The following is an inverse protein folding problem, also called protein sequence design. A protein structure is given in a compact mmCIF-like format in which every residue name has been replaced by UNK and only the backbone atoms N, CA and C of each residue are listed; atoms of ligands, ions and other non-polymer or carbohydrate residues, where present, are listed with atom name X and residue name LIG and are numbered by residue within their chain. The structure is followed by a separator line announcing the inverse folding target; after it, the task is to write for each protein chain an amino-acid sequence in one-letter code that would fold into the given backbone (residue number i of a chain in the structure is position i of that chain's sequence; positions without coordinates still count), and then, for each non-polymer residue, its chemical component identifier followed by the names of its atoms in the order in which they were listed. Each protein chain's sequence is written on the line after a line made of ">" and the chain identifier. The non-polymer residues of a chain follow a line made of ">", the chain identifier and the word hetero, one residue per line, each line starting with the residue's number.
data_IF_591589397637
#
_entry.id   IF_591589397637
#
_cell.length_a   1.000
_cell.length_b   1.000
_cell.length_c   1.000
_cell.angle_alpha   90.00
_cell.angle_beta   90.00
_cell.angle_gamma   90.00
#
_symmetry.space_group_name_H-M   'P 1'
#
loop_
_entity.id
_entity.type
_entity.pdbx_description
1 polymer ?
#
# COMPACT_ATOMS: atom_id res chain seq x y z
N UNK A 1 7.42 -12.30 -11.04
CA UNK A 1 6.28 -13.05 -11.10
C UNK A 1 4.44 -12.00 -10.80
N UNK A 2 4.80 -11.60 -9.53
CA UNK A 2 3.69 -11.84 -9.02
C UNK A 2 3.10 -10.17 -9.13
N UNK A 3 2.56 -10.05 -10.63
CA UNK A 3 2.05 -8.44 -10.93
C UNK A 3 1.11 -8.06 -11.22
N UNK A 4 0.29 -8.95 -10.63
CA UNK A 4 -1.21 -8.80 -10.81
C UNK A 4 -1.53 -8.49 -9.21
N UNK A 5 -2.38 -7.24 -8.97
CA UNK A 5 -2.70 -6.74 -7.30
C UNK A 5 -4.55 -6.91 -7.73
N UNK A 6 -5.20 -7.27 -6.50
CA UNK A 6 -6.32 -6.68 -6.41
C UNK A 6 -6.55 -6.33 -5.12
N UNK A 7 -7.61 -6.05 -4.34
CA UNK A 7 -7.84 -5.77 -3.20
C UNK A 7 -9.30 -5.16 -3.02
N UNK A 8 -10.00 -5.25 -1.64
CA UNK A 8 -10.84 -4.54 -1.20
C UNK A 8 -10.52 -3.71 -0.40
N UNK A 9 -10.48 -2.34 -0.57
CA UNK A 9 -10.68 -1.02 0.26
C UNK A 9 -10.94 0.01 -0.28
N UNK A 10 -10.31 1.08 0.20
CA UNK A 10 -10.14 2.40 -0.60
C UNK A 10 -9.46 2.44 -2.22
N UNK A 11 -10.34 3.28 -2.90
CA UNK A 11 -9.59 3.02 -4.54
C UNK A 11 -10.39 3.70 -5.48
N UNK A 12 -9.65 3.94 -6.54
CA UNK A 12 -9.12 3.32 -7.35
C UNK A 12 -7.65 3.96 -6.98
N UNK A 13 -7.17 5.17 -6.63
CA UNK A 13 -6.11 6.02 -6.62
C UNK A 13 -5.80 5.59 -5.00
N UNK A 14 -4.52 6.33 -4.57
CA UNK A 14 -4.13 6.26 -3.28
C UNK A 14 -4.55 7.22 -2.40
N UNK A 15 -4.48 6.83 -1.42
CA UNK A 15 -5.26 7.07 -0.02
C UNK A 15 -4.13 7.40 1.32
N UNK A 16 -4.31 7.91 2.09
CA UNK A 16 -3.97 8.22 3.30
C UNK A 16 -4.88 8.20 4.76
N UNK A 17 -4.42 8.25 5.65
CA UNK A 17 -5.22 8.30 7.11
C UNK A 17 -6.20 9.70 7.46
N UNK A 18 -5.48 10.73 7.25
CA UNK A 18 -5.98 12.34 6.88
C UNK A 18 -6.68 12.42 5.64
N UNK A 19 -6.14 12.08 3.98
CA UNK A 19 -6.58 12.14 2.99
C UNK A 19 -7.23 11.05 2.21
N UNK A 20 -8.58 10.65 2.10
CA UNK A 20 -9.42 9.21 2.08
C UNK A 20 -10.42 9.43 1.38
N UNK A 21 -11.08 10.55 1.91
CA UNK A 21 -12.31 10.93 1.67
C UNK A 21 -12.91 10.84 0.21
N UNK A 22 -11.89 11.03 -0.98
CA UNK A 22 -12.60 11.17 -2.26
C UNK A 22 -11.98 9.14 -2.63
N UNK A 23 -11.53 8.66 -1.82
CA UNK A 23 -11.33 7.28 -2.28
C UNK A 23 -12.60 6.46 -1.59
N UNK A 24 -13.12 5.27 -2.62
CA UNK A 24 -14.39 4.94 -2.45
C UNK A 24 -14.11 3.42 -2.07
N UNK A 25 -14.82 2.73 -0.95
CA UNK A 25 -14.41 1.67 -0.58
C UNK A 25 -14.79 0.49 -1.81
N UNK A 26 -14.57 -0.48 -2.13
CA UNK A 26 -14.67 -1.25 -3.53
C UNK A 26 -13.70 -2.17 -3.64
N UNK A 27 -13.98 -3.54 -4.74
CA UNK A 27 -13.17 -4.31 -5.56
C UNK A 27 -12.18 -3.41 -6.16
N UNK A 28 -11.11 -3.59 -6.13
CA UNK A 28 -10.09 -3.14 -7.62
C UNK A 28 -9.13 -3.72 -7.86
N UNK A 29 -8.76 -3.78 -9.21
CA UNK A 29 -7.73 -4.69 -9.88
C UNK A 29 -7.18 -3.82 -10.78
N UNK A 30 -5.68 -4.08 -10.96
CA UNK A 30 -4.27 -3.74 -11.55
C UNK A 30 -2.78 -4.37 -11.58
N UNK A 31 -2.30 -3.64 -12.41
CA UNK A 31 -0.84 -4.40 -12.33
C UNK A 31 0.17 -3.26 -11.28
N UNK A 32 1.10 -4.12 -10.43
CA UNK A 32 2.02 -3.50 -9.72
C UNK A 32 2.56 -2.26 -10.00
N UNK A 33 3.00 -2.03 -11.18
CA UNK A 33 3.82 -0.82 -11.68
C UNK A 33 2.20 0.19 -11.85
N UNK A 34 1.15 -0.17 -11.84
CA UNK A 34 -0.17 1.14 -12.16
C UNK A 34 -0.33 1.13 -10.72
N UNK A 35 0.52 0.95 -9.52
CA UNK A 35 0.47 1.24 -8.32
C UNK A 35 0.76 2.77 -8.01
N UNK A 36 2.10 2.84 -8.46
CA UNK A 36 3.31 3.65 -8.14
C UNK A 36 2.87 5.15 -9.40
N UNK A 37 2.84 6.39 -8.11
CA UNK A 37 2.72 7.70 -8.61
C UNK A 37 4.14 8.46 -8.77
N UNK A 38 4.53 8.54 -9.94
CA UNK A 38 5.59 9.56 -10.16
C UNK A 38 5.62 10.89 -9.85
N UNK A 39 5.38 11.16 -8.95
CA UNK A 39 5.57 12.69 -7.87
C UNK A 39 7.23 13.50 -8.70
N UNK A 40 7.45 14.23 -8.64
CA UNK A 40 8.54 14.88 -9.40
C UNK A 40 9.47 14.70 -8.62
N UNK A 41 9.81 14.70 -7.01
CA UNK A 41 10.14 14.23 -6.65
C UNK A 41 10.11 12.70 -6.08
N UNK A 42 10.70 11.65 -6.03
CA UNK A 42 10.85 10.50 -5.54
C UNK A 42 10.43 10.78 -3.89
N UNK A 43 8.98 10.06 -3.34
CA UNK A 43 8.42 10.22 -2.25
C UNK A 43 7.56 9.19 -2.07
N UNK A 44 7.14 8.84 -0.45
CA UNK A 44 6.01 7.81 -0.52
C UNK A 44 4.67 7.70 -1.46
N UNK A 45 4.30 6.95 -1.45
CA UNK A 45 3.28 6.98 -2.82
C UNK A 45 2.52 5.46 -2.81
N UNK A 46 0.96 5.41 -3.92
CA UNK A 46 0.78 4.31 -3.42
C UNK A 46 -0.43 3.51 -2.66
N UNK A 47 -0.21 4.00 -1.25
CA UNK A 47 -0.80 3.45 -0.36
C UNK A 47 -2.35 3.55 -0.61
N UNK A 48 -2.46 2.28 -0.18
CA UNK A 48 -4.68 1.83 -0.08
C UNK A 48 -4.68 1.75 1.45
N UNK A 49 -5.76 2.81 2.01
CA UNK A 49 -6.37 2.41 3.05
C UNK A 49 -7.89 1.88 3.22
N UNK A 50 -8.02 1.06 4.76
CA UNK A 50 -8.95 0.66 4.64
C UNK A 50 -9.28 -0.80 4.35
N UNK A 51 -8.50 -1.49 4.11
CA UNK A 51 -8.24 -2.91 3.43
C UNK A 51 -8.52 -3.49 3.54
N UNK A 52 -9.49 -4.74 3.55
CA UNK A 52 -9.69 -5.95 4.28
C UNK A 52 -8.97 -6.97 4.12
N UNK A 53 -8.65 -6.65 2.70
CA UNK A 53 -7.98 -8.13 1.67
C UNK A 53 -7.13 -7.31 0.57
N UNK A 54 -6.07 -8.14 0.70
CA UNK A 54 -5.33 -7.82 -0.74
C UNK A 54 -4.83 -9.24 -1.46
N UNK A 55 -5.04 -9.21 -2.69
CA UNK A 55 -3.77 -10.19 -2.78
C UNK A 55 -3.29 -10.25 -4.07
N UNK A 56 -1.89 -10.81 -4.41
CA UNK A 56 -1.19 -10.38 -5.47
C UNK A 56 -1.26 -11.96 -6.36
N UNK A 57 -1.06 -11.78 -7.48
CA UNK A 57 -0.89 -13.55 -8.67
C UNK A 57 -0.02 -12.94 -9.84
N UNK A 58 0.54 -14.24 -9.96
CA UNK A 58 1.31 -14.03 -11.16
C UNK A 58 0.20 -14.12 -12.14
N UNK A 59 0.36 -14.34 -13.54
CA UNK A 59 -0.29 -14.87 -14.53
C UNK A 59 -1.00 -16.21 -14.70
N UNK A 60 -0.70 -16.61 -14.04
CA UNK A 60 -1.45 -18.38 -14.29
C UNK A 60 -1.90 -18.30 -12.74
N UNK A 61 -2.95 -17.06 -12.30
CA UNK A 61 -3.73 -16.71 -11.20
C UNK A 61 -2.83 -17.02 -9.65
N UNK A 62 -1.74 -17.85 -9.84
CA UNK A 62 -1.21 -18.54 -8.23
C UNK A 62 -0.45 -17.10 -7.60
N UNK A 63 -0.66 -17.14 -6.26
CA UNK A 63 0.12 -16.00 -5.49
C UNK A 63 0.04 -16.06 -4.27
N UNK A 64 -0.57 -14.88 -3.16
CA UNK A 64 -0.92 -14.99 -1.73
C UNK A 64 -1.52 -13.79 -1.89
N UNK A 65 -2.85 -14.16 -0.50
CA UNK A 65 -4.09 -13.63 -0.64
C UNK A 65 -3.38 -13.05 1.34
N UNK A 66 -3.68 -11.45 1.07
CA UNK A 66 -3.67 -11.25 2.44
C UNK A 66 -5.04 -10.78 3.24
N UNK A 67 -4.94 -10.71 4.55
CA UNK A 67 -6.46 -10.27 5.29
C UNK A 67 -5.96 -9.82 6.75
N UNK A 68 -6.21 -8.77 6.52
CA UNK A 68 -6.48 -8.18 7.52
C UNK A 68 -7.18 -7.97 8.91
N UNK A 69 -6.62 -7.84 9.63
CA UNK A 69 -7.13 -7.87 11.17
C UNK A 69 -6.90 -7.32 12.48
N UNK A 70 -7.83 -6.32 11.96
CA UNK A 70 -8.67 -5.61 11.96
C UNK A 70 -9.01 -5.36 9.99
N UNK A 71 -8.28 -4.62 9.54
CA UNK A 71 -8.06 -3.58 8.38
C UNK A 71 -6.68 -3.68 8.41
N UNK A 72 -5.86 -3.22 7.20
CA UNK A 72 -4.67 -2.80 6.56
C UNK A 72 -4.36 -1.85 5.66
N UNK A 73 -3.47 -1.25 5.90
CA UNK A 73 -2.90 0.19 4.84
C UNK A 73 -2.05 -1.15 4.14
N UNK A 74 -1.98 -0.95 2.49
CA UNK A 74 -1.14 -1.56 1.51
C UNK A 74 -0.83 -0.88 0.53
N UNK A 75 0.67 -0.75 0.41
CA UNK A 75 1.21 -0.69 -1.08
C UNK A 75 2.04 -1.62 -1.58
N UNK A 76 2.05 -1.65 -2.84
CA UNK A 76 3.04 -2.62 -3.82
C UNK A 76 3.65 -1.73 -4.57
N UNK A 77 4.90 -2.00 -5.17
CA UNK A 77 5.75 -1.64 -5.88
C UNK A 77 7.08 -2.49 -6.52
N UNK A 78 7.16 -1.91 -7.23
CA UNK A 78 8.80 -2.30 -8.02
C UNK A 78 10.00 -1.94 -7.48
N UNK A 79 9.57 -1.10 -6.07
CA UNK A 79 10.58 -0.51 -5.66
C UNK A 79 10.85 -0.88 -4.36
N UNK A 80 12.25 -0.68 -3.31
CA UNK A 80 12.43 -0.80 -2.07
C UNK A 80 11.38 0.59 -2.06
N UNK A 81 11.21 0.36 -0.05
CA UNK A 81 10.87 1.18 0.25
C UNK A 81 12.06 3.10 0.71
N UNK A 82 13.25 2.46 0.63
CA UNK A 82 14.34 3.13 0.78
C UNK A 82 14.54 3.91 -0.62
N UNK A 83 14.43 2.64 -1.63
CA UNK A 83 14.18 3.92 -3.06
C UNK A 83 13.67 4.95 -3.05
N UNK A 84 12.30 5.10 -2.27
CA UNK A 84 12.08 6.29 -2.71
C UNK A 84 12.17 7.52 -1.24
N UNK A 85 13.03 7.16 -0.93
CA UNK A 85 14.61 7.97 0.52
C UNK A 85 15.53 8.66 -0.22
N UNK A 86 15.57 9.78 -0.70
CA UNK A 86 16.63 10.19 -1.41
C UNK A 86 18.10 10.52 -0.09
N UNK A 87 17.60 10.20 0.99
CA UNK A 87 18.83 9.65 1.46
C UNK A 87 19.55 11.52 2.58
N UNK A 88 20.80 11.27 2.94
CA UNK A 88 21.19 12.45 3.21
C UNK A 88 21.80 13.07 2.26
N UNK A 89 22.10 12.44 0.96
CA UNK A 89 22.92 12.71 -0.35
C UNK A 89 21.95 13.25 -1.21
N UNK A 90 20.51 13.25 -1.11
CA UNK A 90 19.54 13.82 -1.30
C UNK A 90 19.58 13.72 -2.96
N UNK A 91 19.84 11.89 -3.44
CA UNK A 91 20.35 11.41 -5.12
C UNK A 91 19.19 11.00 -6.02
N UNK A 92 17.98 11.46 -5.74
CA UNK A 92 16.81 10.77 -6.38
C UNK A 92 16.26 12.10 -5.82
N UNK A 93 16.16 12.39 -7.11
CA UNK A 93 15.52 14.47 -7.15
C UNK A 93 14.73 13.90 -8.24
N UNK A 94 14.58 13.06 -9.36
CA UNK A 94 14.03 13.07 -10.49
C UNK A 94 13.09 11.67 -10.41
N UNK A 95 12.24 11.35 -10.29
CA UNK A 95 11.39 10.04 -11.13
C UNK A 95 12.57 9.10 -12.02
N UNK A 96 12.77 9.73 -12.90
CA UNK A 96 13.36 9.04 -13.74
C UNK A 96 14.91 8.56 -13.17
N UNK A 97 15.38 8.89 -11.57
CA UNK A 97 16.44 8.74 -11.22
C UNK A 97 16.05 6.79 -11.02
N UNK A 98 14.80 6.69 -10.55
CA UNK A 98 14.77 5.22 -10.08
C UNK A 98 14.68 4.08 -10.89
N UNK A 99 15.14 3.21 -10.44
CA UNK A 99 15.16 2.17 -11.37
C UNK A 99 14.32 0.99 -10.50
N UNK A 100 13.14 0.17 -11.60
CA UNK A 100 12.42 -0.59 -11.05
C UNK A 100 13.85 -2.14 -10.92
N UNK A 101 12.93 -2.44 -10.02
CA UNK A 101 13.75 -3.94 -9.65
C UNK A 101 12.52 -5.40 -10.12
N UNK A 102 13.55 -6.38 -10.38
CA UNK A 102 13.00 -7.44 -10.33
C UNK A 102 12.51 -8.40 -9.06
N UNK A 103 11.61 -7.55 -8.58
CA UNK A 103 11.11 -8.13 -6.99
C UNK A 103 9.58 -7.13 -6.44
N UNK A 104 9.01 -7.68 -6.04
CA UNK A 104 7.51 -6.91 -5.79
C UNK A 104 7.57 -6.28 -4.27
N UNK A 105 7.77 -5.45 -3.78
CA UNK A 105 7.76 -4.99 -2.67
C UNK A 105 6.16 -4.67 -1.80
N UNK A 106 6.10 -5.43 -0.96
CA UNK A 106 4.81 -5.55 -0.60
C UNK A 106 4.35 -4.94 0.82
N UNK A 107 4.03 -3.88 1.11
CA UNK A 107 4.06 -3.10 2.48
C UNK A 107 2.35 -4.11 3.43
N UNK A 108 2.30 -4.21 4.41
CA UNK A 108 0.97 -4.41 5.14
C UNK A 108 1.19 -3.68 6.36
N UNK A 109 0.48 -2.59 6.52
CA UNK A 109 0.66 -2.02 7.74
C UNK A 109 -0.71 -1.56 8.55
N UNK A 110 -0.17 -1.27 9.99
CA UNK A 110 -1.67 -1.26 10.82
C UNK A 110 -2.19 -0.28 10.57
N UNK A 111 -1.06 1.07 10.26
CA UNK A 111 -1.16 2.34 9.85
C UNK A 111 0.01 2.90 9.53
N UNK A 112 0.02 3.99 9.04
CA UNK A 112 0.57 5.48 8.71
C UNK A 112 0.43 6.43 9.38
N UNK A 113 0.58 7.11 9.27
CA UNK A 113 0.95 8.55 9.94
C UNK A 113 0.45 9.48 8.52
N UNK A 114 -0.70 10.44 9.19
CA UNK A 114 -1.20 10.91 7.98
C UNK A 114 0.07 12.22 7.11
N UNK A 115 -0.50 12.44 6.00
CA UNK A 115 0.12 13.71 5.37
C UNK A 115 0.35 14.68 5.62
N UNK A 116 -0.46 15.33 6.26
CA UNK A 116 -0.55 16.80 6.76
C UNK A 116 -0.64 17.75 5.37
N UNK A 117 0.26 19.40 5.34
CA UNK A 117 -0.08 19.77 4.44
C UNK A 117 -0.41 21.42 5.01
N UNK A 118 -0.95 21.65 6.17
CA UNK A 118 -0.93 22.50 6.51
C UNK A 118 -0.11 24.12 5.91
N UNK A 119 1.24 24.08 6.16
CA UNK A 119 2.44 24.51 5.74
C UNK A 119 3.45 23.45 5.46
N UNK A 120 4.35 23.20 4.18
CA UNK A 120 5.74 22.83 3.78
C UNK A 120 6.80 22.97 4.74
N UNK A 121 6.64 23.89 5.95
CA UNK A 121 8.12 24.36 6.79
C UNK A 121 8.18 24.31 8.18
N UNK A 122 7.28 23.21 8.50
CA UNK A 122 7.27 23.04 10.11
C UNK A 122 5.74 22.40 10.84
N UNK A 123 5.23 23.16 9.84
CA UNK A 123 3.27 22.04 10.29
C UNK A 123 3.56 20.73 10.27
N UNK A 124 3.03 19.85 11.73
CA UNK A 124 2.98 18.29 11.48
C UNK A 124 1.37 18.05 10.78
N UNK A 125 1.35 16.55 11.01
CA UNK A 125 -0.01 16.00 10.62
C UNK A 125 -0.64 16.14 11.56
N UNK A 126 -2.26 16.53 11.93
CA UNK A 126 -3.12 16.90 13.26
C UNK A 126 -2.95 15.49 13.85
N UNK A 127 -2.84 15.83 15.58
CA UNK A 127 -2.87 14.75 16.35
C UNK A 127 -3.51 13.24 16.02
N UNK A 128 -4.96 13.49 16.45
CA UNK A 128 -5.52 12.06 15.60
C UNK A 128 -5.24 11.63 14.30
N UNK A 129 -4.13 11.91 13.66
CA UNK A 129 -3.55 11.18 12.41
C UNK A 129 -2.29 10.84 13.16
N UNK A 130 -1.77 10.87 13.45
CA UNK A 130 -0.30 10.20 14.59
C UNK A 130 -0.50 9.37 15.08
N UNK A 131 0.55 8.72 15.38
CA UNK A 131 1.06 7.41 15.98
C UNK A 131 1.63 7.78 17.30
N UNK A 132 1.61 7.94 18.79
CA UNK A 132 2.27 8.45 19.68
C UNK A 132 2.51 7.30 20.32
N UNK A 133 3.97 7.35 20.65
CA UNK A 133 4.69 6.34 21.44
C UNK A 133 3.82 5.43 22.81
N UNK A 134 3.52 4.39 22.01
CA UNK A 134 2.94 3.39 23.25
C UNK A 134 2.89 2.33 22.45
N UNK A 135 2.36 1.09 23.05
CA UNK A 135 2.29 -0.46 22.57
C UNK A 135 1.13 -0.11 21.83
N UNK A 136 1.38 -0.93 20.88
CA UNK A 136 0.21 -1.54 19.54
C UNK A 136 0.91 -2.92 19.35
N UNK A 137 -0.69 -3.63 19.54
CA UNK A 137 -1.09 -4.88 18.75
C UNK A 137 -1.15 -4.97 16.94
N UNK A 138 -1.07 -5.47 16.36
CA UNK A 138 -1.32 -5.44 15.01
C UNK A 138 -1.26 -7.60 14.57
N UNK A 139 -2.30 -7.94 13.82
CA UNK A 139 -2.18 -9.35 13.48
C UNK A 139 -2.74 -8.92 11.68
N UNK A 140 -2.44 -10.03 11.00
CA UNK A 140 -3.49 -10.35 9.59
C UNK A 140 -3.28 -11.48 9.46
N UNK A 141 -3.49 -12.34 8.24
CA UNK A 141 -3.44 -13.66 7.79
C UNK A 141 -2.82 -13.26 6.19
N UNK A 142 -1.94 -14.78 6.43
CA UNK A 142 -1.03 -14.74 4.83
C UNK A 142 -2.01 -16.27 4.71
N UNK A 143 -2.47 -16.35 3.30
CA UNK A 143 -3.05 -17.78 2.82
C UNK A 143 -2.13 -17.61 1.31
N UNK A 144 -1.93 -18.86 0.96
CA UNK A 144 -1.71 -19.24 -0.58
C UNK A 144 -3.03 -18.98 -1.34
N UNK A 145 -3.08 -19.01 -2.59
CA UNK A 145 -4.25 -18.21 -3.66
C UNK A 145 -3.94 -18.32 -4.70
N UNK A 146 -4.82 -18.88 -4.94
CA UNK A 146 -5.45 -19.29 -6.39
C UNK A 146 -6.68 -18.75 -7.33
N UNK A 147 -6.50 -17.75 -8.01
CA UNK A 147 -7.85 -16.61 -8.51
C UNK A 147 -8.48 -18.27 -9.40
N UNK A 148 -8.24 -18.99 -10.27
CA UNK A 148 -8.50 -20.00 -10.81
C UNK A 148 -9.75 -20.76 -9.51
N UNK A 149 -9.39 -20.96 -8.36
CA UNK A 149 -9.98 -21.33 -7.68
C UNK A 149 -10.78 -21.78 -6.46
N UNK A 150 -10.33 -19.40 -6.24
CA UNK A 150 -10.79 -19.47 -4.92
C UNK A 150 -11.32 -17.87 -5.17
N UNK A 151 -12.55 -17.56 -4.66
CA UNK A 151 -12.99 -16.30 -4.21
C UNK A 151 -12.56 -15.60 -2.93
N UNK A 152 -11.20 -14.29 -3.50
CA UNK A 152 -10.61 -13.98 -1.83
C UNK A 152 -11.64 -13.17 -1.31
N UNK A 153 -12.70 -12.74 -1.91
CA UNK A 153 -14.17 -12.28 -1.21
C UNK A 153 -14.61 -13.73 -0.02
N UNK A 154 -14.80 -14.74 -0.76
CA UNK A 154 -15.38 -15.68 0.14
C UNK A 154 -13.92 -16.20 1.06
N UNK A 155 -12.78 -16.43 0.45
CA UNK A 155 -11.55 -16.71 1.78
C UNK A 155 -11.34 -15.57 2.78
N UNK A 156 -11.81 -14.56 2.78
CA UNK A 156 -11.40 -13.29 3.84
C UNK A 156 -12.60 -13.70 4.82
N UNK A 157 -13.47 -14.60 4.67
CA UNK A 157 -14.73 -14.61 5.93
C UNK A 157 -13.89 -15.55 6.66
N UNK A 158 -13.31 -16.65 6.41
CA UNK A 158 -12.58 -17.73 7.00
C UNK A 158 -11.68 -17.50 7.94
N UNK A 159 -12.47 -17.63 9.47
CA UNK A 159 -11.22 -17.67 10.73
C UNK A 159 -10.20 -18.03 10.45
#
# INVERSE_FOLDING_TARGET
>A
EFDNISWYGRGPHESYWDRKSGAKVGVYRGKVKDQYHPYIRPQENGNKTDVRWVALTNKAGIGLLVVGDPLLSVSAHHFLSEDFDSGDKKRQRHASDLKTRELVNLNLDYKQMGVGGDTSWGARPHPQYRLPAQEYTYSFKLRPFSSKQHNPMKLSKYK
#
